data_IF_517341640923
#
_entry.id   IF_517341640923
#
_cell.length_a   1.000
_cell.length_b   1.000
_cell.length_c   1.000
_cell.angle_alpha   90.00
_cell.angle_beta   90.00
_cell.angle_gamma   90.00
#
_symmetry.space_group_name_H-M   'P 1'
#
loop_
_entity.id
_entity.type
_entity.pdbx_description
1 polymer ?
#
# COMPACT_ATOMS: atom_id res chain seq x y z
N UNK A 1 -13.65 24.95 -29.44
CA UNK A 1 -14.08 25.78 -30.34
C UNK A 1 -12.92 25.63 -31.36
N UNK A 2 -12.90 25.61 -32.56
CA UNK A 2 -11.71 25.68 -33.47
C UNK A 2 -11.27 27.00 -33.66
N UNK A 3 -9.69 27.19 -33.53
CA UNK A 3 -9.05 28.50 -33.49
C UNK A 3 -8.74 28.77 -34.66
N UNK A 4 -9.22 28.35 -35.81
CA UNK A 4 -8.80 28.67 -37.16
C UNK A 4 -8.75 30.26 -37.40
N UNK A 5 -8.13 30.88 -37.74
CA UNK A 5 -7.67 32.39 -38.43
C UNK A 5 -8.60 31.93 -39.66
N UNK A 6 -9.80 33.89 -40.02
CA UNK A 6 -10.36 33.68 -40.84
C UNK A 6 -9.51 33.89 -41.91
N UNK A 7 -9.59 33.06 -43.04
CA UNK A 7 -9.13 33.85 -44.52
C UNK A 7 -9.19 35.46 -44.78
N UNK A 8 -8.12 36.07 -44.96
CA UNK A 8 -8.65 37.56 -45.33
C UNK A 8 -7.79 38.38 -44.38
N UNK A 9 -7.69 38.04 -43.33
CA UNK A 9 -7.18 39.24 -42.13
C UNK A 9 -5.86 39.54 -42.12
N UNK A 10 -5.19 38.86 -42.85
CA UNK A 10 -3.50 39.07 -43.75
C UNK A 10 -3.63 40.43 -43.78
N UNK A 11 -4.78 41.00 -45.19
CA UNK A 11 -4.21 42.01 -45.88
C UNK A 11 -5.06 43.41 -44.95
N UNK A 12 -5.36 43.26 -43.75
CA UNK A 12 -6.20 44.05 -42.75
C UNK A 12 -5.15 44.29 -41.61
N UNK A 13 -4.33 43.56 -41.16
CA UNK A 13 -2.76 44.16 -40.24
C UNK A 13 -1.97 44.89 -40.88
N UNK A 14 -1.82 46.08 -40.39
CA UNK A 14 -0.67 47.21 -40.49
C UNK A 14 0.82 46.70 -41.07
N UNK A 15 1.44 45.15 -40.27
CA UNK A 15 2.53 44.38 -40.60
C UNK A 15 2.18 43.03 -40.45
N UNK A 16 2.60 42.76 -41.75
CA UNK A 16 2.72 41.14 -42.34
C UNK A 16 3.39 40.76 -41.30
N UNK A 17 4.82 40.71 -40.79
CA UNK A 17 5.31 39.96 -39.75
C UNK A 17 4.50 39.84 -38.47
N UNK A 18 3.15 40.08 -38.28
CA UNK A 18 2.92 40.04 -36.98
C UNK A 18 1.99 38.83 -37.44
N UNK A 19 1.34 38.40 -38.60
CA UNK A 19 0.73 36.95 -38.68
C UNK A 19 1.43 35.85 -39.03
N UNK A 20 2.46 36.10 -39.87
CA UNK A 20 3.48 34.74 -39.86
C UNK A 20 4.54 34.86 -38.20
N UNK A 21 4.49 35.68 -37.27
CA UNK A 21 4.75 35.46 -36.21
C UNK A 21 3.82 34.39 -35.67
N UNK A 22 2.67 35.01 -35.46
CA UNK A 22 1.19 34.42 -35.02
C UNK A 22 1.31 33.06 -35.54
N UNK A 23 1.21 32.55 -36.38
CA UNK A 23 1.47 31.02 -37.22
C UNK A 23 2.69 30.38 -36.67
N UNK A 24 3.57 30.85 -36.29
CA UNK A 24 5.19 30.30 -35.97
C UNK A 24 4.82 30.31 -34.23
N UNK A 25 4.04 30.97 -33.59
CA UNK A 25 3.92 30.76 -32.23
C UNK A 25 2.63 29.89 -31.78
N UNK A 26 1.86 29.54 -32.60
CA UNK A 26 0.71 28.36 -33.04
C UNK A 26 1.33 27.05 -33.05
N UNK A 27 2.35 26.87 -34.48
CA UNK A 27 2.62 25.25 -34.45
C UNK A 27 3.56 25.18 -32.72
N UNK A 28 4.51 26.09 -32.63
CA UNK A 28 5.28 25.93 -31.04
C UNK A 28 3.91 25.56 -30.30
N UNK A 29 2.87 26.16 -30.14
CA UNK A 29 1.94 25.68 -28.80
C UNK A 29 1.24 24.57 -29.15
N UNK A 30 1.35 24.33 -29.89
CA UNK A 30 0.74 23.03 -30.92
C UNK A 30 2.06 21.73 -30.84
N UNK A 31 3.09 22.57 -31.26
CA UNK A 31 4.41 20.87 -30.52
C UNK A 31 4.44 20.87 -29.05
N UNK A 32 4.50 22.69 -28.47
CA UNK A 32 4.70 21.99 -27.35
C UNK A 32 2.95 21.22 -26.68
N UNK A 33 2.40 21.49 -26.78
CA UNK A 33 1.14 20.79 -26.35
C UNK A 33 1.31 18.88 -26.58
N UNK A 34 1.19 18.88 -28.26
CA UNK A 34 1.91 17.31 -28.17
C UNK A 34 2.75 16.67 -27.48
N UNK A 35 4.32 17.31 -27.48
CA UNK A 35 4.94 17.02 -26.11
C UNK A 35 4.69 16.81 -24.97
N UNK A 36 4.22 17.76 -24.40
CA UNK A 36 3.58 17.86 -22.92
C UNK A 36 2.48 16.63 -22.84
N UNK A 37 1.29 16.37 -23.85
CA UNK A 37 0.90 15.38 -23.37
C UNK A 37 1.26 13.75 -23.95
N UNK A 38 2.27 14.12 -24.48
CA UNK A 38 3.13 12.47 -24.94
C UNK A 38 3.90 12.60 -23.36
N UNK A 39 4.50 13.51 -23.15
CA UNK A 39 5.72 12.95 -22.14
C UNK A 39 5.19 12.95 -20.17
N UNK A 40 3.61 13.50 -20.57
CA UNK A 40 2.49 12.91 -19.54
C UNK A 40 2.24 11.35 -19.50
N UNK A 41 1.72 10.84 -21.21
CA UNK A 41 1.65 9.61 -20.44
C UNK A 41 2.92 8.52 -20.50
N UNK A 42 4.15 9.41 -21.36
CA UNK A 42 5.84 8.72 -20.96
C UNK A 42 5.62 8.08 -19.70
N UNK A 43 5.44 9.23 -18.83
CA UNK A 43 5.53 9.25 -17.18
C UNK A 43 4.43 8.41 -16.08
N UNK A 44 3.00 8.18 -17.07
CA UNK A 44 2.31 7.70 -16.26
C UNK A 44 2.38 6.07 -16.43
N UNK A 45 3.08 5.79 -17.65
CA UNK A 45 3.01 4.58 -17.93
C UNK A 45 4.85 4.22 -17.88
N UNK A 46 5.71 4.62 -17.37
CA UNK A 46 6.49 4.52 -16.77
C UNK A 46 6.69 3.60 -14.92
N UNK A 47 6.00 5.13 -14.67
CA UNK A 47 5.60 5.15 -13.19
C UNK A 47 4.80 3.39 -13.08
N UNK A 48 3.97 3.00 -13.83
CA UNK A 48 3.02 1.39 -13.84
C UNK A 48 4.02 0.65 -13.90
N UNK A 49 5.08 0.81 -14.85
CA UNK A 49 5.85 -0.24 -15.16
C UNK A 49 7.46 -0.55 -14.55
N UNK A 50 7.76 0.51 -13.49
CA UNK A 50 9.33 0.41 -13.31
C UNK A 50 9.09 1.48 -11.57
N UNK A 51 9.16 0.33 -10.67
CA UNK A 51 9.15 0.72 -9.43
C UNK A 51 10.00 -1.13 -8.70
N UNK A 52 11.63 -0.78 -8.51
CA UNK A 52 12.36 -1.78 -7.74
C UNK A 52 11.59 -1.46 -6.30
N UNK A 53 10.66 -2.46 -6.07
CA UNK A 53 10.32 -2.74 -4.55
C UNK A 53 11.23 -2.58 -3.43
N UNK A 54 11.28 -1.53 -2.72
CA UNK A 54 12.46 -1.99 -1.47
C UNK A 54 11.45 -2.71 -0.58
N UNK A 55 12.06 -4.04 -0.35
CA UNK A 55 12.35 -4.49 0.78
C UNK A 55 12.26 -3.67 2.18
N UNK A 56 11.54 -3.95 3.25
CA UNK A 56 11.61 -3.20 4.44
C UNK A 56 10.74 -4.08 5.44
N UNK A 57 11.23 -4.29 6.99
CA UNK A 57 10.46 -4.94 7.62
C UNK A 57 8.88 -3.97 8.80
N UNK A 58 8.16 -4.79 8.30
CA UNK A 58 7.20 -3.84 9.38
C UNK A 58 6.89 -4.62 10.55
N UNK A 59 7.18 -4.41 11.38
CA UNK A 59 6.32 -4.86 13.03
C UNK A 59 5.20 -4.49 13.50
N UNK A 60 4.63 -5.05 13.83
CA UNK A 60 3.15 -5.29 14.01
C UNK A 60 3.26 -5.90 16.08
N UNK A 61 2.56 -4.82 16.92
CA UNK A 61 2.41 -5.36 18.06
C UNK A 61 0.59 -5.20 17.99
N UNK A 62 0.60 -6.45 19.25
CA UNK A 62 -0.77 -6.61 19.12
C UNK A 62 -1.19 -6.59 21.25
N UNK A 63 -1.36 -5.71 21.43
CA UNK A 63 -1.67 -5.57 23.07
C UNK A 63 -3.07 -5.80 23.74
N UNK A 64 -3.83 -6.25 24.77
CA UNK A 64 -4.50 -6.55 25.21
C UNK A 64 -4.49 -5.72 26.75
N UNK A 65 -4.84 -4.39 26.88
CA UNK A 65 -5.53 -3.99 28.42
C UNK A 65 -6.76 -4.07 28.75
N UNK A 66 -6.89 -4.96 29.78
CA UNK A 66 -8.44 -4.79 30.88
C UNK A 66 -8.12 -3.81 31.90
N UNK A 67 -9.42 -3.54 31.74
CA UNK A 67 -10.59 -2.34 32.87
C UNK A 67 -11.55 -2.86 33.81
N UNK A 68 -11.60 -2.31 34.75
CA UNK A 68 -12.68 -2.64 35.66
C UNK A 68 -13.16 -4.65 35.76
N UNK A 69 -12.17 -5.10 35.81
CA UNK A 69 -12.42 -6.99 35.83
C UNK A 69 -12.52 -7.26 37.21
N UNK A 70 -13.08 -8.22 37.74
CA UNK A 70 -13.75 -8.78 38.65
C UNK A 70 -12.71 -8.52 39.76
N UNK A 71 -10.99 -9.22 39.45
CA UNK A 71 -9.79 -9.40 40.14
C UNK A 71 -9.43 -8.31 40.40
N UNK A 72 -9.31 -7.42 39.63
CA UNK A 72 -8.82 -6.07 39.92
C UNK A 72 -9.13 -5.25 40.89
N UNK A 73 -10.85 -5.52 41.32
CA UNK A 73 -11.39 -4.81 42.57
C UNK A 73 -10.73 -5.54 43.86
N UNK A 74 -10.14 -4.31 44.08
CA UNK A 74 -9.10 -5.13 45.01
C UNK A 74 -9.64 -4.70 46.72
N UNK A 75 -10.77 -6.06 46.61
CA UNK A 75 -11.72 -5.48 48.36
C UNK A 75 -12.59 -4.32 48.34
N UNK A 76 -13.68 -4.67 48.07
CA UNK A 76 -14.97 -4.11 48.27
C UNK A 76 -14.80 -3.24 49.15
N UNK A 77 -15.52 -1.87 49.37
CA UNK A 77 -15.26 -0.89 50.21
C UNK A 77 -17.18 -1.18 50.34
N UNK A 78 -17.32 -1.42 51.93
CA UNK A 78 -18.84 -2.33 51.98
C UNK A 78 -19.75 -1.17 52.18
N UNK A 79 -19.25 -0.43 52.65
CA UNK A 79 -20.53 1.09 52.72
C UNK A 79 -20.50 1.72 50.75
N UNK A 80 -20.24 1.29 50.12
CA UNK A 80 -20.43 1.93 48.62
C UNK A 80 -21.61 1.21 48.06
N UNK A 81 -22.52 0.89 48.40
CA UNK A 81 -23.98 0.25 47.32
C UNK A 81 -24.21 1.71 46.50
N UNK A 82 -23.24 1.99 45.42
CA UNK A 82 -23.18 2.63 44.59
C UNK A 82 -24.31 1.68 43.36
N UNK A 83 -25.24 2.39 43.42
CA UNK A 83 -26.23 1.61 41.84
C UNK A 83 -26.06 2.24 40.61
N UNK A 84 -24.77 2.77 40.44
CA UNK A 84 -24.34 3.03 39.37
C UNK A 84 -23.86 1.67 37.77
N UNK A 85 -25.07 1.97 37.79
CA UNK A 85 -24.99 0.30 36.13
C UNK A 85 -23.39 0.45 35.18
N UNK A 86 -22.60 1.05 35.69
CA UNK A 86 -21.25 1.73 34.40
C UNK A 86 -20.43 0.78 35.13
N UNK A 87 -19.99 0.34 35.74
CA UNK A 87 -18.93 -0.17 36.27
C UNK A 87 -18.80 -1.69 35.57
N UNK A 88 -18.75 -1.81 34.10
CA UNK A 88 -18.78 -3.12 33.33
C UNK A 88 -17.60 -3.21 32.90
N UNK A 89 -17.12 -4.22 33.24
CA UNK A 89 -15.93 -4.66 33.23
C UNK A 89 -15.64 -5.02 31.37
N UNK A 90 -14.34 -4.51 31.38
CA UNK A 90 -13.85 -3.83 29.86
C UNK A 90 -12.71 -4.56 29.23
N UNK A 91 -12.33 -4.57 28.21
CA UNK A 91 -11.04 -4.89 27.78
C UNK A 91 -10.94 -4.24 26.43
N UNK A 92 -9.88 -3.83 26.17
CA UNK A 92 -9.00 -2.67 25.08
C UNK A 92 -7.69 -3.04 24.14
N UNK A 93 -8.41 -3.75 23.09
CA UNK A 93 -7.18 -4.26 22.00
C UNK A 93 -6.31 -2.73 21.27
N UNK A 94 -5.09 -3.20 21.52
CA UNK A 94 -4.56 -1.67 20.57
C UNK A 94 -3.60 -2.58 19.70
N UNK A 95 -3.52 -2.59 18.43
CA UNK A 95 -2.73 -2.74 17.35
C UNK A 95 -2.08 -1.84 16.71
N UNK A 96 -0.69 -1.98 17.47
CA UNK A 96 0.68 -0.68 16.40
C UNK A 96 1.36 -1.34 15.65
N UNK A 97 1.28 -0.51 14.59
CA UNK A 97 2.89 -1.04 13.83
C UNK A 97 3.63 0.19 13.42
N UNK A 98 4.75 -0.51 13.46
CA UNK A 98 5.78 0.47 13.15
C UNK A 98 7.28 -0.26 12.17
N UNK A 99 7.33 0.74 10.85
CA UNK A 99 8.51 0.33 10.63
C UNK A 99 9.96 0.38 10.89
N UNK A 100 10.61 -0.87 10.87
CA UNK A 100 12.08 -1.13 11.15
C UNK A 100 13.01 -0.64 10.31
N UNK A 101 13.90 0.42 10.07
CA UNK A 101 14.99 0.42 9.23
C UNK A 101 16.01 -0.25 9.72
N UNK A 102 16.60 -1.05 8.71
CA UNK A 102 17.43 -2.06 8.87
C UNK A 102 19.24 -0.83 9.41
N UNK A 103 19.46 0.18 9.09
CA UNK A 103 20.45 0.69 9.15
C UNK A 103 20.48 0.74 10.56
N UNK A 104 19.51 0.94 11.60
CA UNK A 104 19.86 1.13 12.64
C UNK A 104 20.39 0.17 13.32
N UNK A 105 20.52 -1.32 12.98
CA UNK A 105 20.25 -2.68 13.32
C UNK A 105 21.86 -3.05 13.13
N UNK A 106 22.63 -2.62 12.52
CA UNK A 106 24.04 -2.33 12.17
C UNK A 106 24.99 -2.00 13.21
N UNK A 107 24.19 -0.65 13.89
CA UNK A 107 24.82 -0.09 15.20
C UNK A 107 25.19 -0.69 16.56
N UNK A 108 24.50 -1.78 16.62
CA UNK A 108 24.02 -2.17 18.17
C UNK A 108 24.70 -3.77 18.53
N UNK A 109 25.43 -3.98 17.87
CA UNK A 109 26.77 -5.23 18.47
C UNK A 109 27.61 -4.31 18.98
N UNK A 110 27.68 -5.26 20.66
CA UNK A 110 28.84 -4.29 21.59
C UNK A 110 29.68 -5.60 20.83
N UNK A 111 30.88 -6.08 20.22
CA UNK A 111 32.03 -7.07 20.29
C UNK A 111 32.78 -6.96 21.16
N UNK A 112 32.23 -7.66 22.13
CA UNK A 112 33.39 -8.26 23.48
C UNK A 112 34.07 -9.09 23.17
N UNK A 113 35.50 -8.43 22.60
CA UNK A 113 37.08 -9.15 23.04
C UNK A 113 38.27 -8.08 22.92
N UNK A 114 39.00 -8.31 24.14
CA UNK A 114 39.46 -7.49 24.44
C UNK A 114 40.72 -7.64 23.64
N UNK A 115 42.25 -7.04 23.81
CA UNK A 115 42.86 -6.63 24.76
C UNK A 115 44.21 -5.46 24.54
N UNK A 116 44.55 -4.72 25.60
CA UNK A 116 45.70 -3.66 26.18
C UNK A 116 46.46 -3.07 25.21
N UNK A 117 46.86 -1.72 25.37
CA UNK A 117 47.75 -0.87 24.71
C UNK A 117 47.91 0.62 25.61
N UNK A 118 48.89 1.52 25.51
CA UNK A 118 48.97 2.33 26.56
C UNK A 118 49.82 3.36 26.23
N UNK A 119 49.96 4.78 26.08
CA UNK A 119 49.60 5.42 26.96
C UNK A 119 48.93 6.84 26.86
N UNK A 120 48.50 7.77 28.09
CA UNK A 120 48.69 9.44 27.62
C UNK A 120 47.64 10.62 27.03
N UNK A 121 47.36 10.98 28.00
CA UNK A 121 46.87 12.58 27.89
C UNK A 121 48.36 13.54 27.71
N UNK A 122 48.10 14.77 27.75
CA UNK A 122 46.94 15.68 27.96
C UNK A 122 46.48 17.10 27.15
N UNK A 123 45.16 17.50 27.65
CA UNK A 123 44.78 19.12 27.42
C UNK A 123 44.99 19.79 26.04
N UNK A 124 43.67 20.24 25.61
CA UNK A 124 43.30 21.62 25.42
C UNK A 124 42.25 21.67 24.98
N UNK A 125 41.69 22.76 24.89
CA UNK A 125 40.44 23.43 25.26
C UNK A 125 40.33 23.78 24.19
N UNK A 126 38.93 23.90 22.80
CA UNK A 126 38.68 25.26 21.84
C UNK A 126 36.84 24.62 21.76
N UNK A 127 36.18 25.84 21.78
CA UNK A 127 34.92 25.78 21.58
C UNK A 127 34.45 25.24 20.28
N UNK A 128 33.80 24.51 19.89
CA UNK A 128 33.59 24.55 18.59
C UNK A 128 32.04 23.74 18.91
N UNK A 129 31.23 24.85 19.19
CA UNK A 129 29.93 24.00 18.76
C UNK A 129 29.24 23.57 17.96
N UNK A 130 29.20 22.06 17.57
CA UNK A 130 29.08 21.42 16.53
C UNK A 130 27.34 21.45 16.51
N UNK A 131 26.69 22.42 16.19
CA UNK A 131 25.29 22.51 15.55
C UNK A 131 25.33 21.48 15.05
N UNK A 132 24.58 20.02 15.39
CA UNK A 132 23.57 19.18 14.34
C UNK A 132 22.72 20.00 13.50
N UNK A 133 23.22 20.55 12.64
CA UNK A 133 22.07 20.56 11.32
C UNK A 133 21.53 18.95 11.28
N UNK A 134 20.30 19.02 12.03
CA UNK A 134 19.54 18.22 12.27
C UNK A 134 18.55 18.60 10.70
N UNK A 135 19.29 19.08 9.25
CA UNK A 135 18.74 18.92 8.10
C UNK A 135 17.00 17.91 7.81
N UNK A 136 16.44 18.68 8.51
CA UNK A 136 15.31 17.93 8.97
C UNK A 136 14.29 17.80 7.16
N UNK A 137 14.76 17.14 6.75
CA UNK A 137 14.12 16.38 5.92
C UNK A 137 13.02 15.32 7.11
N UNK A 138 11.59 15.64 7.00
CA UNK A 138 11.46 14.95 7.53
C UNK A 138 10.95 13.30 6.78
N UNK A 139 11.66 12.53 7.31
CA UNK A 139 11.72 11.35 6.77
C UNK A 139 10.44 10.91 6.48
N UNK A 140 9.89 10.78 5.05
CA UNK A 140 8.04 10.59 5.15
C UNK A 140 8.16 8.64 5.57
N UNK A 141 7.96 8.59 6.95
CA UNK A 141 7.85 7.35 7.18
C UNK A 141 6.43 6.85 7.17
N UNK A 142 6.09 6.32 6.37
CA UNK A 142 4.75 5.54 6.04
C UNK A 142 4.29 5.08 7.04
N UNK A 143 3.11 5.34 6.90
CA UNK A 143 2.23 5.07 8.33
C UNK A 143 1.74 3.60 8.56
N UNK A 144 1.66 3.14 9.79
CA UNK A 144 0.73 1.55 9.80
C UNK A 144 0.16 1.48 8.54
N UNK A 145 -1.49 2.25 8.44
CA UNK A 145 -2.70 2.49 7.48
C UNK A 145 -1.88 2.88 6.03
N UNK A 146 -0.44 3.15 5.91
CA UNK A 146 -0.41 2.91 4.24
C UNK A 146 -0.15 1.52 3.40
N UNK A 147 0.53 0.29 4.50
CA UNK A 147 0.45 -0.56 3.89
C UNK A 147 -0.83 -1.57 3.55
N UNK A 148 -1.82 -0.88 4.50
CA UNK A 148 -2.81 -1.54 4.87
C UNK A 148 -4.32 -0.93 3.45
N UNK A 149 -4.58 -1.78 3.12
CA UNK A 149 -6.17 -1.61 2.52
C UNK A 149 -7.09 -1.53 3.03
N UNK A 150 -7.57 -2.85 4.18
CA UNK A 150 -8.19 -3.35 4.98
C UNK A 150 -7.50 -3.79 6.39
N UNK A 151 -8.24 -3.68 7.18
CA UNK A 151 -8.14 -4.26 8.15
C UNK A 151 -9.49 -4.48 8.87
N UNK A 152 -9.75 -5.93 8.89
CA UNK A 152 -10.99 -6.45 10.32
C UNK A 152 -10.70 -7.43 11.15
N UNK A 153 -11.55 -7.56 12.22
CA UNK A 153 -11.47 -7.82 13.48
C UNK A 153 -13.11 -8.87 13.56
N UNK A 154 -13.02 -9.77 13.30
CA UNK A 154 -13.99 -10.85 13.38
C UNK A 154 -13.87 -11.38 15.26
N UNK A 155 -15.25 -11.58 15.54
CA UNK A 155 -15.14 -12.45 16.71
C UNK A 155 -15.87 -13.99 16.68
N UNK A 156 -15.58 -14.71 17.99
CA UNK A 156 -16.23 -15.65 17.85
C UNK A 156 -17.64 -15.89 17.97
N UNK A 157 -18.51 -15.73 16.90
CA UNK A 157 -20.48 -15.77 16.43
C UNK A 157 -20.68 -17.03 17.12
N UNK A 158 -19.40 -18.32 17.36
CA UNK A 158 -20.93 -19.16 18.05
C UNK A 158 -20.61 -19.44 19.78
N UNK A 159 -20.07 -18.44 20.42
CA UNK A 159 -20.39 -18.05 22.30
C UNK A 159 -21.68 -17.20 22.06
N UNK A 160 -21.55 -16.19 21.07
CA UNK A 160 -22.30 -14.94 21.49
C UNK A 160 -24.20 -15.44 20.69
N UNK A 161 -25.09 -15.73 21.73
CA UNK A 161 -26.46 -16.25 21.92
C UNK A 161 -27.23 -15.03 20.77
N UNK A 162 -26.73 -13.93 20.87
CA UNK A 162 -27.20 -12.56 20.98
C UNK A 162 -26.69 -12.45 19.81
N UNK A 163 -26.87 -12.28 18.33
CA UNK A 163 -25.74 -11.90 17.47
C UNK A 163 -25.59 -10.47 17.11
N UNK A 164 -25.31 -9.62 17.54
CA UNK A 164 -25.13 -7.88 17.83
C UNK A 164 -23.73 -7.59 17.86
N UNK A 165 -23.20 -8.54 18.31
CA UNK A 165 -21.61 -8.42 18.09
C UNK A 165 -20.95 -7.79 17.02
N UNK A 166 -20.99 -6.97 16.49
CA UNK A 166 -20.38 -5.66 15.11
C UNK A 166 -18.76 -5.85 14.89
N UNK A 167 -18.43 -6.60 14.08
CA UNK A 167 -17.17 -6.82 13.31
C UNK A 167 -16.67 -5.56 13.53
N UNK A 168 -15.43 -5.45 13.81
CA UNK A 168 -14.58 -4.24 13.76
C UNK A 168 -13.58 -4.00 12.23
N UNK A 169 -14.54 -3.53 11.28
CA UNK A 169 -13.94 -3.42 9.84
C UNK A 169 -13.41 -1.77 9.82
N UNK A 170 -12.31 -1.14 9.57
CA UNK A 170 -11.35 -0.62 8.69
C UNK A 170 -11.46 -0.78 6.85
N UNK A 171 -11.80 0.09 6.51
CA UNK A 171 -11.22 0.16 5.06
C UNK A 171 -10.60 1.63 4.31
N UNK A 172 -9.64 1.06 3.51
CA UNK A 172 -9.16 2.20 3.13
C UNK A 172 -10.06 3.25 2.06
N UNK A 173 -10.19 4.48 2.76
CA UNK A 173 -11.25 4.92 1.39
C UNK A 173 -9.97 5.36 -0.28
N UNK A 174 -10.74 3.99 -1.06
CA UNK A 174 -10.35 4.70 -2.20
C UNK A 174 -10.63 6.12 -2.85
N UNK A 175 -9.47 6.58 -3.41
CA UNK A 175 -9.29 7.94 -3.83
C UNK A 175 -9.54 8.03 -5.36
N UNK A 176 -10.95 7.85 -5.10
CA UNK A 176 -12.25 7.80 -6.91
C UNK A 176 -12.00 9.38 -7.52
N UNK A 177 -11.58 10.51 -6.55
CA UNK A 177 -12.01 11.81 -7.20
C UNK A 177 -10.48 12.49 -7.69
N UNK A 178 -10.99 12.73 -9.04
CA UNK A 178 -10.21 13.52 -9.73
C UNK A 178 -10.28 14.63 -9.56
N UNK A 179 -9.38 15.36 -8.17
CA UNK A 179 -10.13 16.50 -7.71
C UNK A 179 -9.23 17.68 -6.20
N UNK A 180 -8.75 16.20 -5.84
CA UNK A 180 -7.92 16.58 -4.19
C UNK A 180 -6.32 16.59 -4.55
N UNK A 181 -5.97 17.89 -3.66
CA UNK A 181 -4.52 18.12 -4.14
C UNK A 181 -3.85 16.84 -3.39
N UNK A 182 -2.55 16.81 -3.43
CA UNK A 182 -1.45 15.76 -2.93
C UNK A 182 -0.92 16.38 -1.71
N UNK A 183 -1.38 15.49 -0.83
CA UNK A 183 -0.84 15.89 0.43
C UNK A 183 -1.48 16.07 1.78
N UNK A 184 -2.77 16.00 1.94
CA UNK A 184 -3.71 16.10 3.11
C UNK A 184 -5.06 14.86 2.62
N UNK A 185 -4.37 13.91 3.10
CA UNK A 185 -5.83 12.82 3.62
C UNK A 185 -5.91 13.14 4.95
N UNK A 186 -7.14 12.85 5.26
CA UNK A 186 -7.52 13.02 6.48
C UNK A 186 -6.84 12.23 7.73
N UNK A 187 -6.29 12.63 9.21
CA UNK A 187 -5.70 11.99 9.70
C UNK A 187 -6.33 10.67 10.51
N UNK A 188 -7.76 10.69 10.41
CA UNK A 188 -8.66 9.39 10.67
C UNK A 188 -7.95 8.42 9.15
N UNK A 189 -7.15 8.43 8.19
CA UNK A 189 -6.78 7.34 7.61
C UNK A 189 -5.21 7.18 7.39
N UNK A 190 -4.75 7.88 8.10
CA UNK A 190 -3.49 7.64 8.18
C UNK A 190 -2.69 7.21 9.87
N UNK A 191 -2.78 5.99 10.59
CA UNK A 191 -2.56 6.76 11.70
C UNK A 191 -1.53 5.11 11.80
N UNK A 192 -0.48 5.03 12.76
CA UNK A 192 0.11 3.93 13.33
C UNK A 192 -0.91 2.77 14.34
N UNK A 193 -1.54 3.64 14.55
CA UNK A 193 -2.70 2.69 16.36
C UNK A 193 -3.76 2.47 15.98
N UNK A 194 -4.53 1.49 15.73
CA UNK A 194 -5.44 0.81 16.08
C UNK A 194 -6.21 0.86 17.14
N UNK A 195 -7.02 1.28 17.80
CA UNK A 195 -7.53 0.79 19.07
C UNK A 195 -9.07 0.92 19.41
N UNK A 196 -9.91 -0.20 19.83
CA UNK A 196 -10.89 -0.44 20.49
C UNK A 196 -11.12 -0.98 21.70
N UNK A 197 -12.49 -0.47 21.88
CA UNK A 197 -12.62 -0.99 23.78
C UNK A 197 -14.13 -1.32 23.36
N UNK A 198 -14.38 -2.80 24.26
CA UNK A 198 -15.35 -3.81 24.52
C UNK A 198 -15.65 -4.11 25.77
N UNK A 199 -16.81 -4.23 25.85
CA UNK A 199 -17.41 -4.96 27.19
C UNK A 199 -17.19 -6.77 27.05
N UNK A 200 -16.50 -6.85 28.61
CA UNK A 200 -16.72 -8.30 28.86
C UNK A 200 -15.67 -8.82 29.73
N UNK A 201 -15.97 -9.67 30.58
CA UNK A 201 -15.23 -10.59 31.69
C UNK A 201 -14.48 -11.60 30.97
N UNK A 202 -14.93 -12.30 30.12
CA UNK A 202 -14.52 -13.84 29.49
C UNK A 202 -13.62 -13.90 28.34
N UNK A 203 -12.92 -14.17 28.40
CA UNK A 203 -11.74 -14.94 27.44
C UNK A 203 -12.24 -14.99 26.69
N UNK A 204 -12.21 -14.32 25.22
CA UNK A 204 -12.32 -14.60 24.10
C UNK A 204 -11.16 -14.61 23.17
N UNK A 205 -11.35 -15.48 21.93
CA UNK A 205 -10.58 -15.84 20.57
C UNK A 205 -10.94 -15.01 19.59
N UNK A 206 -10.00 -13.94 19.39
CA UNK A 206 -10.57 -13.45 18.06
C UNK A 206 -9.79 -12.98 16.56
N UNK A 207 -9.53 -12.98 15.84
CA UNK A 207 -9.41 -13.36 14.54
C UNK A 207 -9.00 -11.85 13.74
N UNK A 208 -7.92 -11.57 13.57
CA UNK A 208 -7.70 -10.59 12.87
C UNK A 208 -7.20 -9.81 11.90
N UNK A 209 -7.73 -9.60 10.98
CA UNK A 209 -7.59 -9.97 9.33
C UNK A 209 -6.50 -8.72 8.58
N UNK A 210 -5.54 -8.88 7.91
CA UNK A 210 -4.78 -7.67 7.46
C UNK A 210 -4.28 -8.09 6.19
N UNK A 211 -5.23 -7.19 4.72
CA UNK A 211 -5.19 -6.65 4.59
C UNK A 211 -4.38 -5.97 3.15
N UNK A 212 -3.31 -6.53 2.79
CA UNK A 212 -1.54 -5.86 2.70
C UNK A 212 -2.32 -4.78 0.98
N UNK A 213 -1.82 -3.23 1.25
CA UNK A 213 -1.96 -3.05 0.34
C UNK A 213 -1.00 -2.65 -0.81
N UNK A 214 -1.26 -3.30 -1.57
CA UNK A 214 0.02 -3.96 -3.05
C UNK A 214 -0.81 -3.64 -4.34
N UNK A 215 -0.39 -2.77 -5.23
CA UNK A 215 -0.41 -2.05 -6.45
C UNK A 215 0.93 -2.46 -7.85
N UNK A 216 0.40 -3.11 -8.91
CA UNK A 216 -0.62 -4.26 -8.57
C UNK A 216 -1.17 -5.68 -7.45
N UNK A 217 -2.48 -5.88 -7.68
CA UNK A 217 -2.62 -6.56 -6.60
C UNK A 217 -2.20 -7.58 -6.82
N UNK A 218 -1.46 -8.46 -5.84
CA UNK A 218 -0.61 -9.80 -6.04
C UNK A 218 -1.57 -10.91 -5.29
N UNK A 219 -1.90 -12.19 -6.50
CA UNK A 219 -2.90 -12.99 -5.69
C UNK A 219 -1.76 -14.19 -6.02
N UNK A 220 -1.73 -15.59 -4.68
CA UNK A 220 -1.25 -16.78 -4.65
C UNK A 220 -1.94 -17.53 -5.70
N UNK A 221 -1.32 -17.98 -6.80
CA UNK A 221 -1.79 -19.07 -7.90
C UNK A 221 -2.11 -20.80 -7.34
N UNK A 222 -3.14 -20.61 -8.22
CA UNK A 222 -3.56 -22.49 -7.54
C UNK A 222 -2.26 -23.18 -8.64
N UNK A 223 -1.71 -24.09 -7.47
CA UNK A 223 -0.92 -25.26 -7.62
C UNK A 223 -0.61 -25.67 -9.27
N UNK A 224 -1.65 -25.89 -10.22
CA UNK A 224 -1.49 -26.07 -11.53
C UNK A 224 -1.74 -25.11 -11.82
N UNK A 225 -1.73 -23.65 -11.78
CA UNK A 225 -1.46 -22.44 -12.54
C UNK A 225 -0.10 -21.83 -12.54
N UNK A 226 0.31 -22.50 -10.90
CA UNK A 226 2.05 -22.40 -10.81
C UNK A 226 2.54 -22.83 -11.72
N UNK A 227 2.59 -23.94 -11.27
CA UNK A 227 3.38 -25.42 -12.18
C UNK A 227 3.60 -24.79 -13.98
N UNK A 228 2.40 -24.69 -14.18
CA UNK A 228 2.65 -23.66 -16.33
C UNK A 228 3.20 -22.39 -16.27
N UNK A 229 2.54 -21.27 -15.28
CA UNK A 229 3.67 -20.34 -15.18
C UNK A 229 4.70 -20.25 -14.45
N UNK A 230 5.53 -20.85 -13.67
CA UNK A 230 6.60 -21.20 -12.98
C UNK A 230 7.00 -20.14 -11.85
N UNK A 231 5.22 -19.64 -11.01
CA UNK A 231 5.42 -18.62 -10.31
C UNK A 231 4.58 -18.49 -9.22
N UNK A 232 4.81 -18.69 -7.96
CA UNK A 232 3.70 -19.18 -7.00
C UNK A 232 2.81 -17.90 -6.51
N UNK A 233 3.44 -16.88 -6.88
CA UNK A 233 2.47 -15.43 -6.09
C UNK A 233 2.95 -14.52 -7.55
N UNK A 234 1.98 -14.09 -8.25
CA UNK A 234 1.67 -13.23 -9.30
C UNK A 234 0.65 -12.11 -9.06
N UNK A 235 1.18 -10.84 -10.34
CA UNK A 235 -0.20 -9.88 -10.31
C UNK A 235 -1.08 -10.65 -11.75
N UNK A 236 -2.17 -10.32 -12.00
CA UNK A 236 -3.49 -11.13 -12.91
C UNK A 236 -2.35 -10.88 -14.22
N UNK A 237 -1.61 -9.39 -14.59
CA UNK A 237 -0.96 -9.26 -15.44
C UNK A 237 0.27 -10.42 -15.81
N UNK A 238 1.03 -10.88 -15.47
CA UNK A 238 2.01 -11.59 -14.64
C UNK A 238 1.55 -12.83 -15.08
N UNK A 239 0.67 -13.12 -14.50
CA UNK A 239 -0.09 -14.38 -14.55
C UNK A 239 -0.78 -14.67 -15.81
N UNK A 240 -1.33 -14.09 -16.67
CA UNK A 240 -1.64 -14.02 -17.87
C UNK A 240 -0.44 -13.74 -18.86
N UNK A 241 0.30 -12.91 -18.62
CA UNK A 241 1.78 -12.73 -19.76
C UNK A 241 2.40 -14.43 -19.78
N UNK A 242 2.71 -15.09 -18.63
CA UNK A 242 3.13 -16.34 -18.65
C UNK A 242 2.21 -17.31 -19.02
N UNK A 243 0.90 -17.54 -19.01
CA UNK A 243 0.33 -18.43 -19.30
C UNK A 243 -0.03 -18.06 -21.42
N UNK A 244 -0.05 -16.71 -21.48
CA UNK A 244 0.13 -16.64 -23.01
C UNK A 244 1.85 -17.46 -23.44
N UNK A 245 2.43 -16.45 -22.82
CA UNK A 245 4.26 -17.20 -23.07
C UNK A 245 4.65 -18.73 -23.32
N UNK A 246 3.61 -19.56 -22.38
CA UNK A 246 3.25 -20.93 -22.63
C UNK A 246 3.07 -21.38 -23.93
N UNK A 247 1.66 -20.92 -23.76
CA UNK A 247 0.46 -21.52 -24.99
C UNK A 247 1.41 -21.06 -25.96
N UNK A 248 2.32 -19.98 -26.13
CA UNK A 248 2.93 -19.34 -27.42
C UNK A 248 4.32 -20.36 -27.71
N UNK A 249 5.13 -20.75 -26.68
CA UNK A 249 6.30 -21.73 -26.73
C UNK A 249 5.91 -23.23 -26.71
N UNK A 250 4.99 -23.59 -26.38
CA UNK A 250 4.25 -24.71 -27.14
C UNK A 250 3.31 -24.85 -27.99
N UNK A 251 2.99 -24.15 -28.96
CA UNK A 251 2.51 -23.93 -30.63
C UNK A 251 1.41 -24.11 -30.31
N UNK A 252 0.24 -24.20 -29.27
CA UNK A 252 -0.95 -24.65 -28.66
C UNK A 252 -2.19 -23.42 -29.39
N UNK A 253 -1.85 -22.65 -29.78
CA UNK A 253 -2.42 -21.66 -30.57
C UNK A 253 -2.81 -21.68 -31.64
N UNK A 254 -4.43 -21.96 -32.33
CA UNK A 254 -4.58 -22.46 -33.65
C UNK A 254 -4.60 -21.18 -34.73
N UNK A 255 -4.29 -22.12 -36.20
CA UNK A 255 -3.79 -20.68 -37.24
C UNK A 255 -5.20 -20.28 -37.96
N UNK A 256 -6.24 -20.78 -37.37
CA UNK A 256 -7.43 -20.45 -37.90
C UNK A 256 -8.12 -19.29 -37.35
N UNK A 257 -8.58 -19.89 -35.61
CA UNK A 257 -8.90 -18.45 -34.77
C UNK A 257 -7.69 -18.58 -33.74
N UNK A 258 -7.10 -17.72 -34.37
CA UNK A 258 -5.83 -17.31 -33.08
C UNK A 258 -6.73 -16.90 -31.83
N UNK A 259 -8.08 -16.66 -31.32
CA UNK A 259 -8.54 -16.39 -30.07
C UNK A 259 -8.68 -17.85 -29.11
N UNK A 260 -8.51 -19.17 -30.01
CA UNK A 260 -8.44 -20.44 -29.09
C UNK A 260 -7.44 -20.76 -29.54
N UNK A 261 -7.35 -21.61 -28.20
CA UNK A 261 -5.66 -22.54 -28.38
C UNK A 261 -6.39 -24.31 -27.62
N UNK A 262 -5.23 -24.92 -28.14
CA UNK A 262 -5.71 -26.34 -27.36
C UNK A 262 -4.90 -25.97 -26.30
N UNK A 263 -6.13 -27.28 -25.17
CA UNK A 263 -5.38 -27.26 -23.69
C UNK A 263 -4.52 -28.50 -23.85
N UNK A 264 -3.40 -28.62 -23.43
CA UNK A 264 -2.73 -29.47 -22.99
C UNK A 264 -3.13 -30.22 -21.24
N UNK A 265 -2.31 -31.43 -21.43
CA UNK A 265 -2.79 -31.98 -19.83
C UNK A 265 -2.57 -31.07 -18.56
N UNK A 266 -1.47 -30.18 -18.63
CA UNK A 266 -1.52 -29.16 -18.03
C UNK A 266 -2.72 -27.82 -17.79
N UNK A 267 -2.77 -27.50 -19.04
CA UNK A 267 -4.05 -26.50 -19.09
C UNK A 267 -4.96 -27.05 -18.94
N UNK A 268 -5.67 -27.90 -18.93
CA UNK A 268 -6.60 -28.76 -18.99
C UNK A 268 -6.72 -29.35 -17.38
N UNK A 269 -6.03 -29.25 -16.63
CA UNK A 269 -6.05 -28.83 -14.82
C UNK A 269 -6.68 -27.44 -14.58
N UNK A 270 -5.82 -26.92 -15.42
CA UNK A 270 -6.22 -25.01 -15.22
C UNK A 270 -7.50 -24.71 -15.49
N UNK A 271 -8.08 -25.06 -16.78
CA UNK A 271 -8.76 -24.49 -17.20
C UNK A 271 -10.22 -25.11 -16.83
N UNK A 272 -10.36 -26.56 -16.46
CA UNK A 272 -11.20 -27.58 -15.65
C UNK A 272 -11.83 -28.18 -16.81
N UNK A 273 -11.43 -28.97 -17.61
CA UNK A 273 -11.08 -30.31 -18.45
C UNK A 273 -12.33 -29.85 -19.65
N UNK A 274 -11.69 -28.78 -20.01
CA UNK A 274 -12.22 -28.35 -21.66
C UNK A 274 -10.95 -28.56 -22.65
N UNK A 275 -11.66 -29.59 -23.85
CA UNK A 275 -10.32 -29.77 -24.87
C UNK A 275 -9.49 -28.64 -25.34
N UNK A 276 -10.43 -27.58 -25.22
CA UNK A 276 -10.43 -26.00 -25.84
C UNK A 276 -10.31 -24.61 -24.79
N UNK A 277 -9.72 -23.46 -24.68
CA UNK A 277 -9.30 -22.46 -24.33
C UNK A 277 -9.68 -21.38 -25.06
N UNK A 278 -10.79 -20.14 -24.61
CA UNK A 278 -11.15 -19.21 -25.22
C UNK A 278 -10.32 -18.24 -24.45
N UNK A 279 -9.15 -17.44 -25.08
CA UNK A 279 -8.65 -16.17 -24.76
C UNK A 279 -10.00 -14.80 -24.15
N UNK A 280 -9.68 -14.26 -23.35
CA UNK A 280 -10.36 -13.06 -23.08
C UNK A 280 -9.92 -11.89 -23.67
N UNK A 281 -10.64 -11.25 -23.97
CA UNK A 281 -9.93 -9.82 -24.74
C UNK A 281 -9.92 -8.46 -23.62
#
# INVERSE_FOLDING_TARGET
>A
MDKNMPDGVEECIVNPDGVQRYRDLREVERWLDATTTRKRLDASENFSRGHTKLLKTLRIWISNTVEDQVWQSNGLNVDAFDFTPNMEASYRVRIEGRLLDEREHEFSKPETSGVLGVSSTPQQDESSTAVSVECGLKDHKHRFSYFFRALSVDFDRSRFRNGAEQNIEWKKPETTVKGHAPGSLPAIVDFDELTFKRNGDENTNITINLYRHEMPERYQLSPELAEVVDMKDATQQEAVMGLWEYIRFWGLQEDEEKRNFRCDELLKQVVGRGDSGRGVS
#
